data_IF_562523987825
#
_entry.id   IF_562523987825
#
_cell.length_a   1.000
_cell.length_b   1.000
_cell.length_c   1.000
_cell.angle_alpha   90.00
_cell.angle_beta   90.00
_cell.angle_gamma   90.00
#
_symmetry.space_group_name_H-M   'P 1'
#
loop_
_entity.id
_entity.type
_entity.pdbx_description
1 polymer ?
#
# COMPACT_ATOMS: atom_id res chain seq x y z
N UNK A 1 -33.83 18.47 -52.38
CA UNK A 1 -32.41 19.03 -52.12
C UNK A 1 -32.50 19.13 -50.29
N UNK A 2 -33.65 19.98 -49.79
CA UNK A 2 -33.73 20.17 -48.57
C UNK A 2 -33.80 18.90 -47.62
N UNK A 3 -34.84 18.31 -47.88
CA UNK A 3 -35.21 16.35 -46.94
C UNK A 3 -34.21 15.97 -47.23
N UNK A 4 -33.13 15.73 -48.41
CA UNK A 4 -32.21 15.15 -48.46
C UNK A 4 -30.66 15.21 -47.16
N UNK A 5 -30.75 16.82 -47.03
CA UNK A 5 -29.81 17.88 -46.26
C UNK A 5 -30.99 17.83 -44.43
N UNK A 6 -31.99 17.18 -44.61
CA UNK A 6 -32.78 17.13 -43.41
C UNK A 6 -32.30 15.79 -42.87
N UNK A 7 -32.21 14.43 -43.69
CA UNK A 7 -32.45 13.78 -43.33
C UNK A 7 -30.66 13.37 -42.69
N UNK A 8 -30.06 13.54 -43.59
CA UNK A 8 -28.12 13.76 -43.47
C UNK A 8 -27.91 14.11 -41.78
N UNK A 9 -28.47 15.48 -41.48
CA UNK A 9 -28.08 16.35 -40.41
C UNK A 9 -29.25 15.05 -39.09
N UNK A 10 -30.42 14.76 -39.67
CA UNK A 10 -30.86 13.98 -38.19
C UNK A 10 -30.18 12.57 -38.01
N UNK A 11 -29.68 11.99 -39.48
CA UNK A 11 -28.64 10.89 -39.03
C UNK A 11 -27.83 11.14 -38.53
N UNK A 12 -26.96 11.81 -38.96
CA UNK A 12 -25.77 12.59 -38.02
C UNK A 12 -26.32 12.89 -36.23
N UNK A 13 -26.99 13.22 -36.03
CA UNK A 13 -27.82 13.83 -34.66
C UNK A 13 -27.69 12.25 -33.82
N UNK A 14 -28.48 11.53 -34.34
CA UNK A 14 -28.81 10.31 -33.89
C UNK A 14 -27.75 9.70 -33.88
N UNK A 15 -26.58 9.35 -34.64
CA UNK A 15 -25.40 9.26 -34.57
C UNK A 15 -24.47 9.28 -33.23
N UNK A 16 -24.10 10.32 -33.25
CA UNK A 16 -23.29 11.46 -32.42
C UNK A 16 -24.45 11.04 -30.86
N UNK A 17 -25.74 11.32 -30.73
CA UNK A 17 -26.27 11.00 -29.38
C UNK A 17 -26.19 9.48 -29.31
N UNK A 18 -26.47 8.46 -30.19
CA UNK A 18 -26.17 7.07 -29.33
C UNK A 18 -24.62 7.00 -29.12
N UNK A 19 -23.52 7.47 -29.52
CA UNK A 19 -22.80 7.31 -29.96
C UNK A 19 -22.08 7.93 -28.30
N UNK A 20 -22.51 9.25 -28.07
CA UNK A 20 -22.03 9.83 -26.72
C UNK A 20 -22.93 9.02 -25.89
N UNK A 21 -24.03 8.93 -25.62
CA UNK A 21 -25.11 8.11 -24.57
C UNK A 21 -24.27 6.92 -24.15
N UNK A 22 -23.88 5.68 -25.34
CA UNK A 22 -23.26 4.47 -24.69
C UNK A 22 -21.70 4.96 -24.29
N UNK A 23 -20.91 5.69 -24.69
CA UNK A 23 -19.56 6.59 -23.65
C UNK A 23 -19.89 6.84 -22.54
N UNK A 24 -20.81 7.63 -22.16
CA UNK A 24 -21.18 8.27 -20.91
C UNK A 24 -21.99 7.53 -20.05
N UNK A 25 -22.42 6.15 -20.95
CA UNK A 25 -23.02 4.85 -20.00
C UNK A 25 -22.00 3.95 -18.89
N UNK A 26 -20.48 4.01 -19.78
CA UNK A 26 -19.57 3.02 -19.63
C UNK A 26 -18.31 3.97 -18.39
N UNK A 27 -18.92 5.20 -18.13
CA UNK A 27 -17.80 5.70 -17.26
C UNK A 27 -18.31 5.86 -15.59
N UNK A 28 -17.72 5.09 -15.19
CA UNK A 28 -17.93 4.62 -13.82
C UNK A 28 -17.70 6.01 -12.93
N UNK A 29 -17.04 6.91 -12.79
CA UNK A 29 -16.71 8.26 -12.04
C UNK A 29 -17.61 9.14 -12.32
N UNK A 30 -18.21 9.46 -11.25
CA UNK A 30 -19.26 10.90 -11.19
C UNK A 30 -18.63 12.15 -11.56
N UNK A 31 -17.36 12.50 -11.29
CA UNK A 31 -16.93 13.42 -11.40
C UNK A 31 -16.06 13.42 -13.13
N UNK A 32 -15.88 12.52 -13.57
CA UNK A 32 -15.64 12.17 -15.28
C UNK A 32 -17.21 12.66 -15.72
N UNK A 33 -17.99 12.43 -15.42
CA UNK A 33 -19.52 12.43 -15.70
C UNK A 33 -19.95 13.80 -16.23
N UNK A 34 -19.48 14.65 -14.77
CA UNK A 34 -20.12 16.00 -14.66
C UNK A 34 -19.38 16.79 -15.80
N UNK A 35 -17.15 16.63 -15.52
CA UNK A 35 -16.44 17.08 -16.69
C UNK A 35 -16.89 16.91 -17.80
N UNK A 36 -17.37 15.96 -18.56
CA UNK A 36 -17.77 16.14 -19.68
C UNK A 36 -19.36 16.21 -19.97
N UNK A 37 -19.71 16.70 -19.22
CA UNK A 37 -21.35 17.48 -19.44
C UNK A 37 -21.02 18.47 -19.38
N UNK A 38 -20.25 19.11 -18.51
CA UNK A 38 -19.95 20.41 -18.94
C UNK A 38 -18.82 21.05 -19.66
N UNK A 39 -18.08 20.26 -20.26
CA UNK A 39 -17.41 20.12 -21.45
C UNK A 39 -18.57 20.14 -23.22
N UNK A 40 -19.49 19.00 -23.29
CA UNK A 40 -20.55 19.29 -23.85
C UNK A 40 -21.22 20.78 -23.93
N UNK A 41 -21.40 21.30 -22.78
CA UNK A 41 -22.04 22.59 -23.18
C UNK A 41 -21.36 23.29 -23.35
N UNK A 42 -20.20 23.74 -22.94
CA UNK A 42 -19.10 24.90 -23.34
C UNK A 42 -18.92 24.55 -25.31
N UNK A 43 -19.03 23.15 -25.90
CA UNK A 43 -18.86 22.88 -26.79
C UNK A 43 -19.98 23.29 -27.86
N UNK A 44 -21.22 23.08 -27.26
CA UNK A 44 -22.91 23.54 -27.51
C UNK A 44 -23.18 25.27 -27.43
N UNK A 45 -21.97 25.76 -26.61
CA UNK A 45 -22.26 27.33 -26.64
C UNK A 45 -20.87 27.88 -27.54
N UNK A 46 -20.29 27.47 -28.21
CA UNK A 46 -19.10 27.98 -28.86
C UNK A 46 -19.53 27.93 -30.40
N UNK A 47 -20.67 27.00 -30.46
CA UNK A 47 -21.38 27.23 -31.84
C UNK A 47 -22.22 28.71 -32.26
N UNK A 48 -22.76 29.08 -31.33
CA UNK A 48 -23.32 30.03 -30.68
C UNK A 48 -22.66 32.05 -30.92
N UNK A 49 -21.37 31.45 -29.91
CA UNK A 49 -20.17 32.71 -29.76
C UNK A 49 -19.46 33.08 -31.60
N UNK A 50 -19.37 31.63 -31.76
CA UNK A 50 -18.32 31.38 -33.13
C UNK A 50 -18.95 32.10 -33.95
N UNK A 51 -20.22 31.79 -34.55
CA UNK A 51 -21.82 32.62 -34.85
C UNK A 51 -21.64 34.05 -35.07
N UNK A 52 -21.80 34.33 -33.31
CA UNK A 52 -21.75 35.95 -33.30
C UNK A 52 -20.64 36.92 -33.78
N UNK A 53 -19.57 36.33 -33.35
CA UNK A 53 -18.30 36.75 -33.66
C UNK A 53 -17.68 36.51 -35.55
N UNK A 54 -18.28 35.44 -36.20
CA UNK A 54 -17.67 35.52 -37.41
C UNK A 54 -18.52 35.65 -38.82
N UNK A 55 -19.94 35.66 -38.11
CA UNK A 55 -20.93 36.03 -39.18
C UNK A 55 -20.83 37.34 -39.68
N UNK A 56 -20.67 37.17 -41.30
CA UNK A 56 -20.63 39.30 -41.69
C UNK A 56 -21.81 39.32 -41.22
N UNK A 57 -21.68 40.85 -41.13
CA UNK A 57 -23.31 41.84 -40.89
C UNK A 57 -24.12 41.75 -42.32
N UNK A 58 -23.96 41.42 -43.29
CA UNK A 58 -24.80 41.24 -43.92
C UNK A 58 -25.31 39.51 -44.38
N UNK A 59 -25.01 38.72 -43.58
CA UNK A 59 -25.48 37.11 -43.23
C UNK A 59 -26.26 37.13 -42.27
N UNK A 60 -25.80 37.94 -41.10
CA UNK A 60 -27.06 38.02 -40.19
C UNK A 60 -28.09 38.65 -40.59
N UNK A 61 -27.67 40.12 -41.30
CA UNK A 61 -29.49 40.74 -41.67
C UNK A 61 -29.88 40.06 -43.12
N UNK A 62 -29.15 39.24 -43.50
CA UNK A 62 -29.99 38.41 -44.34
C UNK A 62 -30.80 37.38 -43.94
N UNK A 63 -30.49 36.25 -43.04
CA UNK A 63 -30.55 35.61 -41.84
C UNK A 63 -32.35 36.41 -41.46
N UNK A 64 -31.90 37.75 -40.50
CA UNK A 64 -33.08 37.52 -39.87
C UNK A 64 -34.34 38.70 -41.25
N UNK A 65 -33.88 38.96 -42.66
CA UNK A 65 -34.70 39.17 -43.40
C UNK A 65 -35.11 37.86 -44.17
N UNK A 66 -34.96 37.06 -44.00
CA UNK A 66 -35.67 35.40 -44.46
C UNK A 66 -36.82 35.17 -43.54
N UNK A 67 -37.80 35.86 -44.26
CA UNK A 67 -39.52 36.11 -43.60
C UNK A 67 -39.89 34.47 -43.27
N UNK A 68 -40.40 33.94 -42.31
CA UNK A 68 -40.58 33.11 -41.86
C UNK A 68 -41.52 31.82 -43.62
N UNK A 69 -40.85 31.10 -43.78
CA UNK A 69 -41.50 30.56 -45.18
C UNK A 69 -43.04 30.49 -44.83
N UNK A 70 -43.79 30.64 -45.43
CA UNK A 70 -45.35 29.98 -45.47
C UNK A 70 -45.35 28.98 -45.55
N UNK A 71 -45.63 28.01 -44.41
CA UNK A 71 -45.76 27.14 -43.70
C UNK A 71 -46.91 26.16 -44.45
N UNK A 72 -46.93 25.68 -45.92
CA UNK A 72 -48.57 25.60 -46.42
C UNK A 72 -49.35 24.71 -45.10
N UNK A 73 -50.64 24.58 -45.27
CA UNK A 73 -51.14 23.92 -44.33
C UNK A 73 -51.51 22.62 -43.77
N UNK A 74 -50.77 22.32 -42.52
CA UNK A 74 -50.07 21.94 -42.12
C UNK A 74 -51.75 20.29 -41.83
N UNK A 75 -51.68 19.25 -42.19
CA UNK A 75 -52.62 18.81 -41.68
C UNK A 75 -52.99 18.18 -39.96
N UNK A 76 -53.73 19.26 -39.56
CA UNK A 76 -54.12 19.38 -37.81
C UNK A 76 -55.35 18.77 -37.54
N UNK A 77 -55.17 17.49 -37.04
CA UNK A 77 -56.13 16.91 -36.77
C UNK A 77 -56.56 17.41 -35.45
N UNK A 78 -57.77 17.59 -35.07
CA UNK A 78 -57.96 18.49 -33.68
C UNK A 78 -57.00 19.25 -33.24
N UNK A 79 -56.61 20.09 -34.08
CA UNK A 79 -55.96 21.01 -33.96
C UNK A 79 -54.12 21.00 -33.56
N UNK A 80 -54.35 19.30 -33.58
CA UNK A 80 -52.57 19.07 -33.40
C UNK A 80 -52.05 18.31 -34.85
N UNK A 81 -50.66 19.13 -34.51
CA UNK A 81 -49.82 18.54 -35.89
C UNK A 81 -49.63 16.75 -35.47
N UNK A 82 -50.03 16.12 -36.46
CA UNK A 82 -50.00 14.78 -36.35
C UNK A 82 -48.37 14.55 -36.59
N UNK A 83 -47.30 15.18 -37.28
CA UNK A 83 -45.75 14.68 -37.29
C UNK A 83 -45.38 15.12 -35.93
N UNK A 84 -45.65 16.66 -35.23
CA UNK A 84 -44.88 16.47 -33.84
C UNK A 84 -45.74 15.46 -32.67
N UNK A 85 -46.40 14.67 -32.99
CA UNK A 85 -46.88 13.86 -32.16
C UNK A 85 -46.25 12.36 -32.34
N UNK A 86 -46.41 12.30 -33.64
CA UNK A 86 -45.54 10.93 -34.41
C UNK A 86 -44.09 11.15 -33.88
N UNK A 87 -42.99 12.19 -33.92
CA UNK A 87 -42.03 12.70 -33.81
C UNK A 87 -41.65 12.44 -31.92
N UNK A 88 -42.64 12.92 -31.44
CA UNK A 88 -42.32 12.71 -30.01
C UNK A 88 -42.60 11.58 -29.76
N UNK A 89 -43.45 10.68 -30.02
CA UNK A 89 -43.49 9.34 -29.42
C UNK A 89 -42.04 8.31 -30.14
N UNK A 90 -41.58 8.68 -31.43
CA UNK A 90 -40.75 8.12 -31.86
C UNK A 90 -39.62 8.23 -30.81
N UNK A 91 -39.14 9.69 -30.14
CA UNK A 91 -37.94 10.20 -29.54
C UNK A 91 -38.08 9.49 -28.16
N UNK A 92 -39.37 9.43 -27.69
CA UNK A 92 -39.62 8.97 -26.39
C UNK A 92 -39.70 7.32 -26.56
N UNK A 93 -39.83 6.48 -27.81
CA UNK A 93 -39.58 5.30 -27.93
C UNK A 93 -38.16 5.10 -28.05
N UNK A 94 -37.35 5.76 -28.81
CA UNK A 94 -35.87 5.75 -28.37
C UNK A 94 -35.41 5.97 -27.46
N UNK A 95 -35.80 6.67 -26.50
CA UNK A 95 -35.19 6.92 -25.03
C UNK A 95 -35.27 5.94 -24.19
N UNK A 96 -37.14 5.13 -24.25
CA UNK A 96 -36.88 4.27 -23.46
C UNK A 96 -36.10 3.10 -23.49
N UNK A 97 -36.23 2.57 -25.25
CA UNK A 97 -35.44 1.30 -25.82
C UNK A 97 -34.13 1.75 -25.15
N UNK A 98 -33.03 2.67 -24.98
CA UNK A 98 -32.05 2.97 -24.78
C UNK A 98 -32.01 3.44 -23.35
N UNK A 99 -32.95 3.79 -22.36
CA UNK A 99 -32.37 3.36 -20.77
C UNK A 99 -32.76 2.12 -20.34
N UNK A 100 -33.59 1.40 -21.17
CA UNK A 100 -34.11 -0.16 -21.04
C UNK A 100 -32.75 -1.03 -21.04
N UNK A 101 -32.38 -0.60 -22.32
CA UNK A 101 -30.85 -1.46 -22.90
C UNK A 101 -29.76 -1.08 -22.29
N UNK A 102 -29.57 0.34 -22.10
CA UNK A 102 -27.88 0.20 -21.63
C UNK A 102 -28.41 0.71 -20.59
N UNK A 103 -28.72 2.00 -19.96
CA UNK A 103 -29.11 2.71 -18.52
C UNK A 103 -29.26 1.68 -17.37
N UNK A 104 -30.36 0.68 -17.51
CA UNK A 104 -30.98 -0.17 -16.46
C UNK A 104 -29.60 -1.75 -16.68
N UNK A 105 -28.98 -2.07 -17.56
CA UNK A 105 -28.13 -3.08 -17.36
C UNK A 105 -26.81 -1.93 -16.46
N UNK A 106 -26.30 -1.20 -17.14
CA UNK A 106 -25.40 -1.00 -16.24
C UNK A 106 -25.44 -0.38 -14.40
N UNK A 107 -26.52 0.14 -14.45
CA UNK A 107 -26.94 0.21 -13.36
C UNK A 107 -27.27 -0.68 -12.42
N UNK A 108 -27.50 -2.05 -13.23
CA UNK A 108 -27.14 -3.11 -12.15
C UNK A 108 -26.46 -3.76 -11.96
N UNK A 109 -25.29 -3.66 -12.63
CA UNK A 109 -24.15 -3.93 -12.45
C UNK A 109 -23.40 -3.27 -11.46
N UNK A 110 -23.60 -1.81 -11.43
CA UNK A 110 -23.13 -1.09 -10.29
C UNK A 110 -24.09 -1.64 -9.01
N UNK A 111 -24.80 -1.46 -8.86
CA UNK A 111 -25.83 -1.69 -7.53
C UNK A 111 -25.39 -2.78 -6.93
N UNK A 112 -24.59 -4.07 -8.15
CA UNK A 112 -23.97 -5.19 -7.69
C UNK A 112 -22.74 -5.10 -7.20
N UNK A 113 -21.75 -4.38 -8.19
CA UNK A 113 -20.31 -4.34 -7.22
C UNK A 113 -20.57 -3.32 -6.31
N UNK A 114 -21.60 -2.54 -6.04
CA UNK A 114 -21.78 -2.02 -4.75
C UNK A 114 -22.39 -3.15 -3.64
N UNK A 115 -23.14 -3.81 -3.84
CA UNK A 115 -23.51 -4.61 -3.19
C UNK A 115 -22.53 -5.92 -3.04
N UNK A 116 -21.52 -5.77 -3.56
CA UNK A 116 -20.12 -6.50 -2.98
C UNK A 116 -19.45 -5.88 -2.51
N UNK A 117 -19.32 -4.74 -3.02
CA UNK A 117 -17.89 -3.69 -2.03
C UNK A 117 -18.69 -3.55 -0.61
N UNK A 118 -20.05 -3.27 -0.47
CA UNK A 118 -20.63 -2.48 0.93
C UNK A 118 -21.65 -3.97 1.18
N UNK A 119 -22.22 -4.56 0.69
CA UNK A 119 -22.90 -5.77 1.17
C UNK A 119 -22.30 -6.71 2.22
N UNK A 120 -22.68 -7.37 3.02
CA UNK A 120 -21.76 -8.19 3.92
C UNK A 120 -22.26 -7.41 5.63
N UNK A 121 -21.14 -7.85 6.39
CA UNK A 121 -20.49 -7.12 7.56
C UNK A 121 -20.33 -5.67 7.12
N UNK A 122 -21.27 -4.61 7.18
CA UNK A 122 -20.90 -3.35 7.13
C UNK A 122 -20.58 -3.03 8.42
N UNK A 123 -20.69 -3.29 9.98
CA UNK A 123 -20.50 -3.47 11.00
C UNK A 123 -18.85 -3.36 10.78
N UNK A 124 -17.75 -3.22 10.72
CA UNK A 124 -16.21 -3.46 10.98
C UNK A 124 -15.71 -1.97 10.59
N UNK A 125 -14.88 -1.91 10.99
CA UNK A 125 -13.67 -1.30 11.15
C UNK A 125 -12.18 -1.58 10.82
N UNK A 126 -11.70 -1.07 9.64
CA UNK A 126 -10.38 -1.47 8.95
C UNK A 126 -9.59 0.17 8.75
N UNK A 127 -8.10 -0.80 9.73
CA UNK A 127 -6.89 0.26 9.63
C UNK A 127 -5.83 -0.71 9.17
N UNK A 128 -5.19 0.49 8.27
CA UNK A 128 -3.67 0.31 7.93
C UNK A 128 -2.58 0.70 8.68
N UNK A 129 -1.83 -0.37 9.56
CA UNK A 129 -0.58 0.26 9.88
C UNK A 129 0.75 1.10 8.87
N UNK A 130 0.75 2.52 9.59
CA UNK A 130 1.45 3.26 8.51
C UNK A 130 2.58 2.61 7.88
N UNK A 131 3.43 2.11 8.69
CA UNK A 131 4.69 2.11 8.52
C UNK A 131 4.76 0.03 8.11
N UNK A 132 3.89 -0.64 8.81
CA UNK A 132 3.92 -1.99 8.85
C UNK A 132 3.07 -2.33 7.39
N UNK A 133 2.52 -1.55 6.93
CA UNK A 133 0.96 -1.82 5.84
C UNK A 133 0.51 -2.71 6.27
N UNK A 134 0.12 -3.04 7.37
CA UNK A 134 -0.75 -4.03 7.89
C UNK A 134 -2.25 -3.55 7.86
N UNK A 135 -2.95 -4.44 6.97
CA UNK A 135 -4.30 -4.16 7.37
C UNK A 135 -5.06 -4.25 8.36
N UNK A 136 -5.38 -4.12 9.70
CA UNK A 136 -6.16 -4.58 10.72
C UNK A 136 -7.53 -4.63 10.66
N UNK A 137 -8.31 -5.42 10.42
CA UNK A 137 -9.90 -5.27 10.07
C UNK A 137 -10.33 -6.12 11.44
N UNK A 138 -11.44 -5.32 12.07
CA UNK A 138 -12.28 -5.80 13.41
C UNK A 138 -13.88 -5.84 13.11
N UNK A 139 -14.12 -6.61 13.43
CA UNK A 139 -15.81 -6.45 13.27
C UNK A 139 -16.53 -5.36 14.58
N UNK A 140 -17.52 -4.49 13.89
CA UNK A 140 -18.03 -3.82 15.31
C UNK A 140 -19.23 -4.13 15.36
N UNK A 141 -20.16 -3.45 16.24
CA UNK A 141 -21.61 -3.67 16.90
C UNK A 141 -22.18 -2.70 15.73
N UNK A 142 -23.69 -3.46 15.16
CA UNK A 142 -24.46 -2.47 14.17
C UNK A 142 -24.10 -0.85 14.77
N UNK A 143 -24.49 0.05 14.02
CA UNK A 143 -24.21 1.46 14.49
C UNK A 143 -25.91 1.80 14.87
N UNK A 144 -26.07 2.27 15.97
CA UNK A 144 -27.29 2.60 16.63
C UNK A 144 -27.47 4.06 16.53
N UNK A 145 -28.21 4.73 15.63
CA UNK A 145 -28.50 6.51 15.89
C UNK A 145 -28.87 6.86 17.22
N UNK A 146 -29.10 6.05 18.31
CA UNK A 146 -29.64 6.29 19.91
C UNK A 146 -28.85 5.85 20.57
N UNK A 147 -27.65 5.38 20.31
CA UNK A 147 -27.18 4.58 21.34
C UNK A 147 -26.53 5.83 22.48
N UNK A 148 -26.84 6.25 23.40
CA UNK A 148 -26.01 7.34 23.98
C UNK A 148 -24.58 7.43 24.84
N UNK A 149 -23.98 7.79 24.47
CA UNK A 149 -22.60 8.05 24.71
C UNK A 149 -21.89 6.99 25.14
N UNK A 150 -21.92 5.38 24.22
CA UNK A 150 -20.82 4.76 24.76
C UNK A 150 -19.39 4.99 24.50
N UNK A 151 -18.42 4.48 24.94
CA UNK A 151 -17.05 4.37 25.20
C UNK A 151 -16.73 4.87 23.74
N UNK A 152 -15.56 5.67 23.64
CA UNK A 152 -14.71 5.44 22.21
C UNK A 152 -15.30 4.66 21.10
N UNK A 153 -15.27 4.69 20.21
CA UNK A 153 -15.70 3.53 19.28
C UNK A 153 -14.71 2.91 18.65
N UNK A 154 -14.71 1.08 18.28
CA UNK A 154 -13.69 0.72 17.96
C UNK A 154 -12.89 1.22 16.67
N UNK A 155 -13.51 2.36 16.61
CA UNK A 155 -12.18 3.25 15.58
C UNK A 155 -11.37 4.10 16.12
N UNK A 156 -11.63 4.64 17.36
CA UNK A 156 -10.87 5.31 18.21
C UNK A 156 -9.43 4.29 18.55
N UNK A 157 -10.34 3.10 18.92
CA UNK A 157 -9.06 2.00 19.41
C UNK A 157 -8.24 1.42 18.44
N UNK A 158 -9.43 1.22 17.24
CA UNK A 158 -8.53 0.88 16.21
C UNK A 158 -7.17 1.89 15.35
N UNK A 159 -7.77 2.88 15.26
CA UNK A 159 -7.09 4.13 14.89
C UNK A 159 -6.19 4.43 16.07
N UNK A 160 -6.23 4.27 17.03
CA UNK A 160 -5.16 4.14 18.55
C UNK A 160 -4.34 3.20 18.38
N UNK A 161 -4.62 2.02 17.73
CA UNK A 161 -3.41 1.17 17.35
C UNK A 161 -3.04 1.24 16.24
N UNK A 162 -3.83 1.78 15.28
CA UNK A 162 -2.77 1.85 14.14
C UNK A 162 -2.47 2.69 14.02
N UNK A 163 -2.20 4.23 14.59
CA UNK A 163 -2.00 5.60 14.71
C UNK A 163 -0.78 6.12 15.99
N UNK A 164 -1.28 5.54 17.22
CA UNK A 164 -0.59 5.30 18.13
C UNK A 164 -0.11 4.69 18.79
N UNK A 165 0.54 3.35 18.34
CA UNK A 165 1.00 2.26 18.29
C UNK A 165 2.58 2.54 18.14
N UNK A 166 3.18 3.50 19.02
CA UNK A 166 4.44 3.95 18.72
C UNK A 166 5.42 2.98 19.26
N UNK A 167 6.07 2.16 19.29
CA UNK A 167 7.23 1.66 19.45
C UNK A 167 8.28 1.90 20.69
N UNK A 168 8.15 3.60 20.48
CA UNK A 168 9.35 4.05 21.00
C UNK A 168 8.78 4.76 22.34
N UNK A 169 7.50 5.21 22.47
CA UNK A 169 6.52 5.17 23.59
C UNK A 169 6.84 4.20 24.89
N UNK A 170 6.41 2.80 23.63
CA UNK A 170 6.28 1.35 24.75
C UNK A 170 7.66 1.02 25.10
N UNK A 171 8.84 1.67 24.61
CA UNK A 171 10.11 1.19 25.46
C UNK A 171 10.48 2.37 26.37
N UNK A 172 9.76 3.63 26.40
CA UNK A 172 10.54 4.45 27.01
C UNK A 172 9.58 4.14 28.49
N UNK A 173 8.42 3.24 28.63
CA UNK A 173 7.49 3.27 29.98
C UNK A 173 7.77 1.97 30.32
N UNK A 174 9.26 1.91 30.79
CA UNK A 174 9.60 0.26 31.25
C UNK A 174 9.54 0.26 32.51
N UNK A 175 8.32 -0.26 33.14
CA UNK A 175 7.89 -0.68 34.40
C UNK A 175 6.83 0.44 35.35
N UNK A 176 5.65 0.30 35.13
CA UNK A 176 4.51 -0.06 35.71
C UNK A 176 3.24 0.45 35.77
N UNK A 177 2.63 -0.49 35.49
CA UNK A 177 0.73 -0.63 35.87
C UNK A 177 0.37 -1.86 36.57
N UNK A 178 0.26 -0.49 37.65
CA UNK A 178 -0.51 -1.08 39.09
C UNK A 178 -2.28 -0.94 38.65
N UNK A 179 -2.72 -2.15 39.10
CA UNK A 179 -3.96 -2.71 39.63
C UNK A 179 -5.13 -1.66 38.97
N UNK A 180 -6.17 -2.04 37.66
CA UNK A 180 -7.39 -1.01 38.09
C UNK A 180 -8.37 -2.95 38.20
N UNK A 181 -9.14 -2.72 38.91
CA UNK A 181 -10.25 -3.37 39.85
C UNK A 181 -11.20 -4.08 38.73
N UNK A 182 -11.55 -4.99 39.10
CA UNK A 182 -12.63 -6.30 38.73
C UNK A 182 -13.81 -5.39 38.85
N UNK A 183 -14.57 -5.87 38.08
CA UNK A 183 -16.20 -5.85 37.80
C UNK A 183 -16.96 -5.83 36.59
N UNK A 184 -17.57 -6.91 35.88
CA UNK A 184 -18.72 -6.90 35.18
C UNK A 184 -18.34 -7.21 34.17
N UNK A 185 -19.49 -8.21 33.70
CA UNK A 185 -19.44 -8.83 32.35
C UNK A 185 -20.22 -8.60 31.34
N UNK A 186 -18.96 -8.40 29.93
CA UNK A 186 -19.47 -8.19 28.92
C UNK A 186 -19.01 -9.90 28.02
N UNK A 187 -19.57 -10.06 26.61
CA UNK A 187 -19.59 -11.59 25.77
C UNK A 187 -18.01 -11.38 24.93
N UNK A 188 -17.80 -12.40 25.51
CA UNK A 188 -15.84 -12.68 24.67
C UNK A 188 -16.75 -13.08 23.06
N UNK A 189 -16.11 -11.92 22.42
CA UNK A 189 -15.55 -11.93 21.14
C UNK A 189 -14.09 -11.61 20.89
N UNK A 190 -13.79 -13.01 20.60
CA UNK A 190 -11.98 -13.00 20.43
C UNK A 190 -11.51 -12.57 19.44
N UNK A 191 -11.16 -11.17 20.13
CA UNK A 191 -9.52 -10.42 19.98
C UNK A 191 -9.22 -10.01 21.47
N UNK A 192 -8.69 -10.72 22.05
CA UNK A 192 -8.00 -10.12 23.42
C UNK A 192 -7.37 -9.16 23.03
N UNK A 193 -7.60 -8.15 23.82
CA UNK A 193 -6.24 -6.95 24.32
C UNK A 193 -4.91 -7.77 24.37
N UNK A 194 -4.52 -9.23 25.03
CA UNK A 194 -3.55 -9.70 24.92
C UNK A 194 -3.13 -10.55 23.29
N UNK A 195 -4.00 -10.47 22.58
CA UNK A 195 -3.19 -10.75 20.84
C UNK A 195 -2.56 -9.46 20.23
N UNK A 196 -2.61 -8.28 20.60
CA UNK A 196 -2.15 -6.96 20.54
C UNK A 196 -1.02 -6.90 21.27
N UNK A 197 -1.52 -7.09 22.71
CA UNK A 197 -0.42 -6.54 23.83
C UNK A 197 0.72 -8.16 23.62
N UNK A 198 0.28 -9.26 23.44
CA UNK A 198 1.25 -9.95 23.26
C UNK A 198 2.20 -10.19 21.57
N UNK A 199 1.67 -10.18 20.60
CA UNK A 199 2.09 -9.06 19.29
C UNK A 199 3.57 -8.30 19.65
N UNK A 200 3.51 -7.10 20.60
CA UNK A 200 4.17 -6.26 21.00
C UNK A 200 4.51 -6.73 22.07
N UNK A 201 4.48 -8.01 22.99
CA UNK A 201 5.74 -8.88 24.04
C UNK A 201 6.49 -9.14 23.41
N UNK A 202 5.80 -10.15 22.29
CA UNK A 202 6.88 -11.08 21.21
C UNK A 202 7.95 -10.47 20.79
N UNK A 203 7.64 -9.09 19.78
CA UNK A 203 8.43 -8.13 18.99
C UNK A 203 9.36 -7.61 20.02
N UNK A 204 9.00 -7.72 21.61
CA UNK A 204 9.83 -6.71 22.37
C UNK A 204 10.35 -7.77 23.54
N UNK A 205 9.94 -8.93 23.36
CA UNK A 205 10.67 -10.20 24.67
C UNK A 205 12.03 -10.06 24.43
N UNK A 206 12.52 -9.82 25.92
CA UNK A 206 14.07 -10.49 25.60
C UNK A 206 13.96 -11.92 25.44
N UNK A 207 14.26 -12.45 24.78
CA UNK A 207 14.02 -14.03 24.42
C UNK A 207 15.39 -14.34 25.32
N UNK A 208 15.51 -14.57 26.41
CA UNK A 208 16.46 -15.68 26.91
C UNK A 208 17.42 -15.85 26.07
N UNK A 209 18.62 -15.30 26.45
CA UNK A 209 19.55 -16.40 25.07
C UNK A 209 19.35 -17.44 24.27
N UNK A 210 19.03 -18.68 25.09
CA UNK A 210 18.81 -20.16 24.76
C UNK A 210 17.60 -19.71 23.70
N UNK A 211 16.84 -19.05 23.43
CA UNK A 211 15.61 -18.65 22.58
C UNK A 211 15.87 -18.13 21.28
N UNK A 212 16.84 -17.32 21.69
CA UNK A 212 17.22 -16.42 20.19
C UNK A 212 17.34 -16.99 19.07
N UNK A 213 18.61 -18.47 19.02
CA UNK A 213 18.69 -18.84 17.65
C UNK A 213 17.12 -19.25 16.80
N UNK A 214 16.37 -19.30 17.51
CA UNK A 214 14.88 -20.01 17.43
C UNK A 214 14.13 -18.89 16.74
N UNK A 215 14.26 -17.58 16.96
CA UNK A 215 12.84 -16.30 15.99
C UNK A 215 13.85 -15.85 14.76
N UNK A 216 15.23 -15.87 15.30
CA UNK A 216 15.82 -15.67 13.34
C UNK A 216 16.02 -16.40 12.52
N UNK A 217 15.10 -18.26 12.69
CA UNK A 217 14.67 -18.77 11.55
C UNK A 217 14.16 -18.89 11.04
N UNK A 218 13.86 -19.10 9.99
CA UNK A 218 12.46 -18.97 9.02
C UNK A 218 11.23 -19.98 9.95
N UNK A 219 10.46 -19.25 9.36
CA UNK A 219 8.99 -19.89 10.26
C UNK A 219 8.05 -20.75 8.99
N UNK A 220 8.45 -21.90 9.34
CA UNK A 220 7.25 -22.98 8.55
C UNK A 220 5.81 -22.37 8.59
N UNK A 221 4.74 -23.12 7.68
CA UNK A 221 3.56 -23.17 8.02
C UNK A 221 3.13 -24.84 8.64
N UNK A 222 2.81 -24.72 9.67
CA UNK A 222 2.52 -25.70 10.84
C UNK A 222 3.64 -26.44 11.52
N UNK A 223 4.65 -25.95 11.56
CA UNK A 223 5.51 -26.46 12.23
C UNK A 223 6.11 -25.32 13.23
N UNK A 224 5.96 -25.13 14.42
CA UNK A 224 7.16 -24.62 15.68
C UNK A 224 8.25 -26.36 15.55
N UNK A 225 8.76 -26.33 14.49
CA UNK A 225 10.08 -27.11 14.30
C UNK A 225 10.51 -27.45 16.22
N UNK A 226 9.42 -28.51 16.71
CA UNK A 226 10.39 -28.97 18.05
C UNK A 226 11.87 -29.25 17.92
N UNK A 227 12.69 -28.50 18.25
CA UNK A 227 13.62 -28.81 18.23
C UNK A 227 14.25 -30.17 19.71
N UNK A 228 14.43 -30.95 19.09
CA UNK A 228 14.53 -32.45 20.50
C UNK A 228 16.05 -31.79 21.15
N UNK A 229 15.61 -31.38 22.33
CA UNK A 229 16.78 -31.44 23.64
C UNK A 229 16.28 -29.80 23.86
N UNK A 230 15.72 -29.39 23.72
CA UNK A 230 15.67 -27.97 24.10
C UNK A 230 14.20 -28.28 24.69
N UNK A 231 14.21 -28.26 26.28
CA UNK A 231 12.96 -27.95 27.49
C UNK A 231 12.74 -26.45 27.31
N UNK A 232 11.49 -26.03 26.21
CA UNK A 232 11.62 -25.08 26.32
C UNK A 232 10.43 -25.08 27.43
N UNK A 233 10.96 -24.78 28.47
CA UNK A 233 9.61 -24.62 29.98
C UNK A 233 8.08 -24.28 29.36
N UNK A 234 7.37 -25.29 30.57
CA UNK A 234 6.02 -24.52 29.36
C UNK A 234 5.74 -23.82 30.91
N UNK A 235 5.91 -22.70 29.63
CA UNK A 235 5.22 -21.51 30.50
C UNK A 235 4.06 -21.01 29.48
N UNK A 236 2.62 -22.03 30.16
CA UNK A 236 1.62 -21.26 30.05
C UNK A 236 0.41 -20.93 28.37
N UNK A 237 -0.26 -20.64 28.25
CA UNK A 237 -1.11 -21.00 26.99
C UNK A 237 -0.44 -19.89 26.43
N UNK A 238 1.01 -19.13 26.26
CA UNK A 238 1.61 -18.48 25.04
C UNK A 238 1.74 -19.40 23.90
N UNK A 239 2.20 -20.74 24.54
CA UNK A 239 2.27 -21.82 23.00
C UNK A 239 1.52 -21.93 21.87
N UNK A 240 0.20 -21.21 22.32
CA UNK A 240 -1.10 -20.97 20.95
C UNK A 240 -1.00 -19.90 20.40
N UNK A 241 -0.63 -19.02 20.68
CA UNK A 241 -0.07 -17.54 20.39
C UNK A 241 0.60 -17.27 19.64
N UNK A 242 1.38 -17.68 19.94
CA UNK A 242 2.96 -17.88 18.42
C UNK A 242 2.23 -18.74 17.38
N UNK A 243 1.70 -19.80 17.14
CA UNK A 243 1.42 -20.49 16.67
C UNK A 243 0.25 -20.23 15.56
N UNK A 244 -0.77 -19.62 16.23
CA UNK A 244 -1.86 -18.88 15.70
C UNK A 244 -1.67 -17.74 14.95
N UNK A 245 -0.49 -16.59 15.26
CA UNK A 245 0.22 -15.09 15.01
C UNK A 245 1.04 -15.87 13.34
N UNK A 246 1.87 -16.97 13.64
CA UNK A 246 2.13 -17.52 12.83
C UNK A 246 1.58 -18.10 11.66
N UNK A 247 0.35 -18.72 11.59
CA UNK A 247 -0.43 -19.45 11.21
C UNK A 247 -1.36 -18.25 10.15
N UNK A 248 -1.48 -17.09 11.10
CA UNK A 248 -2.28 -15.89 10.58
C UNK A 248 -1.16 -15.56 9.13
N UNK A 249 -0.57 -14.74 9.71
CA UNK A 249 0.31 -14.04 9.42
C UNK A 249 1.07 -14.71 7.88
N UNK A 250 0.71 -16.38 7.76
CA UNK A 250 1.59 -16.99 6.63
C UNK A 250 0.10 -17.13 5.71
N UNK A 251 -1.15 -17.37 6.41
CA UNK A 251 -2.27 -17.01 5.18
C UNK A 251 -2.49 -15.60 4.84
N UNK A 252 -2.02 -14.61 5.16
CA UNK A 252 -1.59 -13.48 4.87
C UNK A 252 -0.77 -13.43 3.31
N UNK A 253 0.56 -13.99 4.05
CA UNK A 253 1.75 -13.73 3.05
C UNK A 253 1.13 -14.87 1.71
N UNK A 254 0.53 -16.17 2.11
CA UNK A 254 0.04 -16.26 0.98
C UNK A 254 -0.95 -15.97 0.25
N UNK A 255 -1.97 -15.47 0.59
CA UNK A 255 -2.55 -14.45 -0.10
C UNK A 255 -2.56 -13.59 -0.67
N UNK A 256 -1.38 -12.65 -0.29
CA UNK A 256 -0.41 -11.66 -1.14
C UNK A 256 0.26 -11.59 -1.91
N UNK A 257 1.18 -12.92 -1.87
CA UNK A 257 2.34 -13.30 -2.77
C UNK A 257 2.22 -14.48 -3.79
N UNK A 258 1.15 -15.48 -3.18
CA UNK A 258 1.21 -17.04 -3.71
C UNK A 258 2.08 -17.95 -2.84
N UNK A 259 2.96 -17.27 -2.14
CA UNK A 259 4.45 -17.91 -1.58
C UNK A 259 3.28 -18.99 -0.07
N UNK A 260 3.74 -20.08 -0.51
CA UNK A 260 3.78 -21.38 0.70
C UNK A 260 4.39 -21.57 2.26
N UNK A 261 6.22 -21.19 1.76
CA UNK A 261 7.02 -21.11 2.27
C UNK A 261 8.09 -20.30 1.98
N UNK A 262 9.27 -20.06 3.22
CA UNK A 262 10.52 -19.07 2.73
C UNK A 262 11.14 -19.23 1.59
N UNK A 263 11.34 -20.11 1.16
CA UNK A 263 11.94 -20.18 -0.23
C UNK A 263 11.71 -19.88 -0.96
N UNK A 264 10.19 -20.07 -1.29
CA UNK A 264 9.06 -19.28 -2.34
C UNK A 264 8.82 -17.49 -2.61
N UNK A 265 8.83 -17.07 -0.91
CA UNK A 265 8.64 -16.18 -0.30
C UNK A 265 10.35 -15.14 -0.80
N UNK A 266 11.22 -15.77 -0.54
CA UNK A 266 12.44 -15.19 -1.10
C UNK A 266 12.58 -14.20 -2.30
N UNK A 267 11.75 -14.29 -3.12
CA UNK A 267 11.80 -13.27 -4.06
C UNK A 267 10.85 -11.78 -3.69
N UNK A 268 10.28 -11.61 -2.40
CA UNK A 268 10.03 -10.51 -2.17
C UNK A 268 10.25 -10.03 -0.91
N UNK A 269 11.76 -10.82 -0.88
CA UNK A 269 12.92 -10.21 0.73
C UNK A 269 12.97 -8.86 0.32
N UNK A 270 12.87 -8.50 -0.58
CA UNK A 270 13.27 -7.31 -0.89
C UNK A 270 12.18 -6.05 -1.57
N UNK A 271 11.42 -5.94 -1.63
CA UNK A 271 10.30 -4.97 -1.62
C UNK A 271 9.57 -4.76 -0.40
N UNK A 272 10.03 -3.54 -0.53
CA UNK A 272 9.85 -2.51 0.82
C UNK A 272 7.91 -2.66 1.51
N UNK A 273 6.93 -3.33 0.39
CA UNK A 273 6.28 -2.66 0.78
C UNK A 273 5.63 -4.38 1.41
N UNK A 274 6.75 -5.18 1.55
CA UNK A 274 6.29 -6.71 2.16
C UNK A 274 7.37 -6.89 3.26
N UNK A 275 7.00 -6.38 4.77
CA UNK A 275 7.90 -6.54 5.60
C UNK A 275 7.53 -7.79 6.22
N UNK A 276 6.64 -8.01 6.03
CA UNK A 276 5.66 -9.18 6.67
C UNK A 276 6.78 -10.79 6.14
N UNK A 277 7.22 -10.48 5.20
CA UNK A 277 8.30 -11.73 3.98
C UNK A 277 9.65 -12.11 5.39
N UNK A 278 9.86 -10.85 5.99
CA UNK A 278 11.04 -10.50 6.51
C UNK A 278 10.70 -11.29 8.01
N UNK A 279 9.67 -11.17 8.64
CA UNK A 279 9.10 -10.98 10.47
C UNK A 279 9.34 -12.58 9.91
N UNK A 280 8.59 -13.34 8.75
CA UNK A 280 8.53 -14.78 8.87
C UNK A 280 9.58 -15.70 8.31
N UNK A 281 10.60 -14.70 7.62
CA UNK A 281 11.54 -15.57 6.85
C UNK A 281 12.86 -14.50 7.12
N UNK A 282 13.00 -14.52 8.25
CA UNK A 282 14.20 -13.56 8.54
C UNK A 282 15.43 -14.10 7.65
N UNK A 283 15.48 -15.73 8.14
CA UNK A 283 16.97 -16.33 7.34
C UNK A 283 17.01 -15.98 5.99
N UNK A 284 16.31 -16.73 5.42
CA UNK A 284 15.89 -16.52 3.99
C UNK A 284 16.08 -15.34 3.30
N UNK A 285 15.35 -14.39 3.87
CA UNK A 285 15.67 -12.79 3.81
C UNK A 285 17.64 -12.21 4.08
N UNK A 286 17.78 -12.86 5.22
CA UNK A 286 19.33 -12.41 5.39
C UNK A 286 19.41 -11.34 6.55
N UNK A 287 18.43 -11.36 7.39
CA UNK A 287 17.97 -10.56 8.68
C UNK A 287 19.31 -10.70 9.66
N UNK A 288 19.31 -11.86 9.88
CA UNK A 288 20.57 -12.18 10.89
C UNK A 288 22.07 -12.40 10.12
N UNK A 289 21.85 -12.22 8.76
CA UNK A 289 23.30 -12.18 7.95
C UNK A 289 23.78 -11.10 7.98
N UNK A 290 25.26 -9.95 8.43
CA UNK A 290 25.35 -9.02 8.20
C UNK A 290 25.97 -8.77 6.79
N UNK A 291 26.71 -9.59 6.16
CA UNK A 291 27.00 -9.24 4.67
C UNK A 291 25.37 -9.51 3.47
N UNK A 292 24.61 -9.44 4.06
CA UNK A 292 22.78 -10.26 3.38
C UNK A 292 22.86 -8.81 2.13
N UNK A 293 23.58 -7.97 2.37
CA UNK A 293 23.02 -6.95 1.38
C UNK A 293 22.01 -5.95 1.61
N UNK A 294 21.01 -6.34 2.73
CA UNK A 294 19.70 -5.50 3.25
C UNK A 294 20.34 -4.19 3.27
N UNK A 295 19.38 -3.07 2.83
CA UNK A 295 20.04 -1.92 2.90
C UNK A 295 18.86 -1.45 4.57
N UNK A 296 17.78 -1.74 4.45
CA UNK A 296 16.35 -1.29 5.77
C UNK A 296 16.26 -2.34 6.30
N UNK A 297 16.77 -2.39 7.40
CA UNK A 297 15.73 -3.34 8.66
C UNK A 297 14.23 -3.62 9.09
N UNK A 298 13.35 -3.21 7.81
CA UNK A 298 12.45 -2.95 7.72
C UNK A 298 11.58 -4.26 8.12
N UNK A 299 11.26 -4.96 9.03
CA UNK A 299 10.77 -6.35 9.30
C UNK A 299 11.59 -7.21 9.59
N UNK A 300 12.89 -6.81 9.83
CA UNK A 300 13.70 -8.10 10.55
C UNK A 300 13.63 -7.83 12.25
N UNK A 301 13.45 -8.86 12.95
CA UNK A 301 12.93 -8.74 14.09
C UNK A 301 14.06 -8.27 14.75
N UNK A 302 13.75 -7.41 15.93
CA UNK A 302 14.93 -6.75 16.48
C UNK A 302 16.35 -7.79 17.38
N UNK A 303 15.80 -8.65 17.58
CA UNK A 303 16.71 -9.95 18.05
C UNK A 303 18.10 -10.41 16.85
N UNK A 304 17.46 -10.20 15.60
CA UNK A 304 17.78 -10.19 14.24
C UNK A 304 18.77 -9.29 13.85
N UNK A 305 18.66 -8.35 14.10
CA UNK A 305 19.47 -6.96 13.75
C UNK A 305 20.50 -6.78 14.61
N UNK A 306 20.04 -6.76 16.08
CA UNK A 306 20.90 -6.21 17.54
C UNK A 306 22.22 -6.74 17.84
N UNK A 307 22.95 -6.85 18.78
CA UNK A 307 24.66 -6.54 19.33
C UNK A 307 24.74 -8.50 20.04
N UNK A 308 23.37 -9.06 19.43
CA UNK A 308 23.06 -10.58 20.00
C UNK A 308 23.14 -11.66 18.70
N UNK A 309 23.54 -12.42 18.93
CA UNK A 309 22.94 -13.73 18.19
C UNK A 309 23.31 -13.92 16.71
N UNK A 310 22.46 -14.44 16.15
CA UNK A 310 23.66 -15.08 14.39
C UNK A 310 23.82 -13.85 13.91
N UNK A 311 23.24 -12.32 14.00
CA UNK A 311 23.70 -11.22 13.02
C UNK A 311 25.22 -10.96 13.62
N UNK A 312 25.22 -10.82 14.89
CA UNK A 312 26.90 -10.22 15.85
C UNK A 312 27.73 -11.33 15.44
N UNK A 313 27.50 -12.80 15.58
CA UNK A 313 28.13 -13.53 14.88
C UNK A 313 28.75 -13.48 13.21
N UNK A 314 27.79 -12.95 12.73
CA UNK A 314 28.08 -12.99 11.32
C UNK A 314 28.54 -11.78 11.11
N UNK A 315 28.56 -10.95 11.79
CA UNK A 315 29.27 -10.02 11.60
C UNK A 315 30.61 -9.80 12.28
N UNK A 316 30.62 -10.55 13.28
CA UNK A 316 32.13 -10.75 14.32
C UNK A 316 32.95 -11.96 13.00
N UNK A 317 32.87 -12.82 12.15
CA UNK A 317 33.36 -13.19 11.28
C UNK A 317 33.51 -12.94 9.96
N UNK A 318 33.15 -11.76 9.78
CA UNK A 318 33.60 -11.06 8.51
C UNK A 318 35.01 -10.61 8.34
N UNK A 319 35.49 -10.54 7.50
CA UNK A 319 37.09 -10.03 6.73
C UNK A 319 37.11 -8.96 6.64
N UNK A 320 37.90 -8.29 7.76
CA UNK A 320 38.61 -6.82 7.70
C UNK A 320 39.41 -6.54 6.36
N UNK A 321 38.49 -6.39 5.12
CA UNK A 321 38.52 -6.02 4.37
C UNK A 321 37.45 -5.44 3.15
N UNK A 322 37.76 -4.32 2.76
CA UNK A 322 37.04 -4.15 1.50
C UNK A 322 36.70 -5.26 0.43
N UNK A 323 35.55 -5.37 0.32
CA UNK A 323 35.13 -6.38 -1.33
C UNK A 323 36.00 -6.53 -2.49
N UNK A 324 36.55 -6.81 -3.51
CA UNK A 324 37.52 -6.96 -3.91
C UNK A 324 37.16 -7.49 -5.77
N UNK A 325 35.77 -7.88 -5.44
CA UNK A 325 34.74 -8.55 -6.36
C UNK A 325 34.25 -10.37 -6.10
N UNK A 326 34.79 -10.13 -4.81
CA UNK A 326 34.26 -11.52 -4.34
C UNK A 326 32.69 -11.90 -4.99
N UNK A 327 32.25 -12.76 -5.64
CA UNK A 327 31.02 -13.12 -6.09
C UNK A 327 29.88 -12.60 -5.29
N UNK A 328 30.02 -13.72 -4.12
CA UNK A 328 28.94 -13.36 -3.07
C UNK A 328 28.61 -11.85 -2.18
N UNK A 329 29.60 -11.28 -2.09
CA UNK A 329 29.68 -9.95 -1.38
C UNK A 329 29.82 -8.87 -2.61
N UNK A 330 29.59 -8.84 -3.94
CA UNK A 330 29.03 -8.18 -4.40
C UNK A 330 27.32 -8.16 -5.16
N UNK A 331 27.23 -9.40 -4.93
CA UNK A 331 25.87 -9.60 -4.71
C UNK A 331 25.05 -8.66 -3.73
N UNK A 332 25.69 -9.07 -2.25
CA UNK A 332 25.37 -8.13 -1.41
C UNK A 332 25.14 -6.48 -1.34
N UNK A 333 26.27 -6.24 -1.96
CA UNK A 333 26.81 -4.89 -2.23
C UNK A 333 25.88 -4.35 -3.49
N UNK A 334 24.82 -5.15 -4.65
CA UNK A 334 24.36 -4.94 -5.27
C UNK A 334 22.46 -4.80 -4.88
N UNK A 335 22.33 -5.82 -4.36
CA UNK A 335 21.12 -5.64 -3.42
C UNK A 335 21.25 -4.50 -2.50
N UNK A 336 21.95 -4.41 -1.77
CA UNK A 336 21.92 -2.65 -1.03
C UNK A 336 21.67 -1.74 -1.57
N UNK A 337 22.38 -1.68 -2.71
CA UNK A 337 22.76 -0.19 -3.74
C UNK A 337 21.00 -0.77 -4.46
N UNK A 338 20.46 -1.40 -4.88
CA UNK A 338 19.35 -1.94 -5.22
C UNK A 338 18.17 -1.33 -4.97
N UNK A 339 18.00 -1.73 -3.31
CA UNK A 339 17.13 -1.48 -1.91
C UNK A 339 17.28 -0.58 -1.79
N UNK A 340 18.38 0.43 -2.02
CA UNK A 340 18.47 2.06 -1.33
C UNK A 340 18.15 2.93 -2.41
N UNK A 341 17.57 2.20 -3.45
CA UNK A 341 17.68 3.25 -4.92
C UNK A 341 16.32 2.57 -5.52
N UNK A 342 15.46 2.48 -4.79
CA UNK A 342 14.17 1.76 -6.04
C UNK A 342 12.98 2.20 -5.74
N UNK A 343 13.42 3.63 -4.97
CA UNK A 343 12.36 4.63 -5.40
C UNK A 343 13.06 5.83 -6.25
N UNK A 344 14.31 5.98 -6.99
CA UNK A 344 14.55 6.66 -7.33
C UNK A 344 15.56 6.30 -8.67
N UNK A 345 14.90 7.11 -9.87
CA UNK A 345 15.80 6.75 -10.92
C UNK A 345 16.99 7.51 -11.40
N UNK A 346 18.23 7.24 -11.59
CA UNK A 346 19.03 7.74 -11.85
C UNK A 346 20.53 7.29 -12.90
N UNK A 347 21.16 7.96 -13.44
CA UNK A 347 22.45 7.45 -13.83
C UNK A 347 23.29 7.26 -12.69
N UNK A 348 23.38 7.79 -11.41
CA UNK A 348 23.95 7.31 -10.49
C UNK A 348 23.76 5.91 -9.94
N UNK A 349 22.58 5.75 -9.67
CA UNK A 349 22.75 4.00 -9.46
C UNK A 349 23.61 3.16 -10.11
N UNK A 350 24.17 3.49 -11.51
CA UNK A 350 24.56 2.50 -12.19
C UNK A 350 26.02 2.23 -11.92
N UNK A 351 26.44 3.70 -11.30
CA UNK A 351 28.20 3.88 -11.19
C UNK A 351 28.42 3.11 -9.44
N UNK A 352 27.30 3.24 -8.37
CA UNK A 352 26.67 2.85 -7.50
C UNK A 352 26.96 0.86 -7.77
N UNK A 353 26.30 0.75 -8.43
CA UNK A 353 26.10 -0.90 -8.79
C UNK A 353 27.54 -1.80 -9.71
N UNK A 354 28.21 -0.92 -10.12
CA UNK A 354 29.16 -1.13 -10.84
C UNK A 354 30.48 -0.39 -10.31
N UNK A 355 30.98 0.50 -9.14
CA UNK A 355 31.68 0.52 -8.66
C UNK A 355 32.37 -0.76 -7.10
N UNK A 356 33.00 -0.26 -6.49
CA UNK A 356 33.50 -0.78 -5.50
C UNK A 356 33.33 0.24 -3.97
N UNK A 357 34.28 -0.26 -2.71
CA UNK A 357 34.01 0.76 -1.74
C UNK A 357 34.41 1.94 -1.65
N UNK A 358 35.36 2.00 -2.75
CA UNK A 358 36.00 3.94 -2.68
C UNK A 358 34.89 4.36 -3.83
N UNK A 359 33.80 4.20 -4.25
CA UNK A 359 32.45 5.45 -4.72
C UNK A 359 31.82 5.36 -3.28
N UNK A 360 31.75 5.23 -1.82
CA UNK A 360 31.40 4.90 -0.96
C UNK A 360 31.52 6.73 -0.51
N UNK A 361 30.21 7.55 -0.54
CA UNK A 361 30.72 8.78 0.08
C UNK A 361 31.03 8.45 1.38
N UNK A 362 32.00 8.05 2.39
CA UNK A 362 32.09 8.18 3.74
C UNK A 362 31.76 9.82 4.18
N UNK A 363 31.05 10.04 5.58
CA UNK A 363 30.98 8.69 6.40
C UNK A 363 29.37 8.46 6.53
N UNK A 364 28.81 9.24 5.98
CA UNK A 364 27.13 9.02 5.79
C UNK A 364 26.55 7.21 5.73
N UNK A 365 27.16 6.24 5.28
CA UNK A 365 27.03 4.88 4.81
C UNK A 365 27.67 4.23 6.24
N UNK A 366 28.63 4.52 6.79
CA UNK A 366 29.23 3.46 7.62
C UNK A 366 29.07 3.56 9.41
N UNK A 367 28.30 4.09 9.40
CA UNK A 367 27.10 3.80 10.56
C UNK A 367 26.10 4.04 10.50
N UNK A 368 25.18 3.42 11.15
CA UNK A 368 23.57 3.42 11.27
C UNK A 368 23.39 5.07 11.84
N UNK A 369 23.07 5.42 10.95
CA UNK A 369 22.29 6.68 10.44
C UNK A 369 21.19 6.93 10.87
N UNK A 370 20.11 7.26 11.69
CA UNK A 370 19.34 7.48 12.10
C UNK A 370 19.26 8.96 10.36
N UNK A 371 18.00 7.83 9.43
CA UNK A 371 17.67 8.84 8.39
C UNK A 371 16.30 9.76 8.60
N UNK A 372 15.64 10.91 8.78
CA UNK A 372 14.90 11.48 8.86
C UNK A 372 14.46 11.88 7.57
N UNK A 373 13.84 11.42 6.59
CA UNK A 373 13.34 11.65 5.67
C UNK A 373 12.01 12.44 5.55
N UNK A 374 12.39 13.73 4.99
CA UNK A 374 10.84 14.96 5.29
C UNK A 374 10.08 14.87 6.78
N UNK A 375 10.70 14.65 7.55
CA UNK A 375 9.81 14.79 9.08
C UNK A 375 9.62 13.60 9.50
N UNK A 376 9.41 12.57 8.65
CA UNK A 376 9.19 11.00 9.29
C UNK A 376 10.39 10.59 10.02
N UNK A 377 9.59 9.62 10.77
CA UNK A 377 11.19 9.40 11.92
C UNK A 377 11.71 8.35 10.79
N UNK A 378 12.94 8.70 12.35
CA UNK A 378 14.66 7.54 11.73
C UNK A 378 14.43 5.73 11.05
N UNK A 379 14.18 6.00 10.24
CA UNK A 379 14.84 4.28 9.48
C UNK A 379 16.05 4.23 9.66
N UNK A 380 16.06 2.88 10.54
CA UNK A 380 17.76 2.63 10.20
C UNK A 380 18.26 2.09 9.23
N UNK A 381 19.22 2.26 8.56
CA UNK A 381 19.80 2.09 7.69
C UNK A 381 21.19 0.87 8.33
N UNK A 382 21.12 -0.63 7.16
CA UNK A 382 22.12 -0.63 7.64
C UNK A 382 23.67 -0.56 7.32
N UNK A 383 24.88 -0.36 8.13
CA UNK A 383 25.65 -0.02 7.71
C UNK A 383 26.91 -0.93 6.71
N UNK A 384 27.36 -0.49 5.63
CA UNK A 384 28.59 -0.51 4.92
C UNK A 384 29.23 -0.95 5.38
N UNK A 385 29.72 -0.99 6.97
CA UNK A 385 31.19 -1.27 7.40
C UNK A 385 31.09 -2.90 7.49
N UNK A 386 30.51 -3.34 7.04
CA UNK A 386 30.52 -4.89 6.90
C UNK A 386 30.94 -5.27 5.38
N UNK A 387 30.73 -4.74 4.42
CA UNK A 387 30.97 -4.78 3.23
C UNK A 387 32.07 -3.84 2.86
N UNK A 388 32.42 -2.86 3.45
CA UNK A 388 34.08 -1.68 2.99
C UNK A 388 34.03 -1.26 4.88
N UNK A 389 34.79 -2.37 5.25
CA UNK A 389 35.42 -1.83 6.76
C UNK A 389 36.70 -0.81 6.62
N UNK A 390 37.64 -0.74 5.36
CA UNK A 390 38.87 -0.84 5.54
C UNK A 390 38.13 1.15 5.05
N UNK A 391 37.45 1.12 3.88
CA UNK A 391 36.89 2.63 3.79
C UNK A 391 36.18 3.32 4.65
N UNK A 392 35.31 2.21 5.54
CA UNK A 392 34.71 2.99 6.49
C UNK A 392 35.47 3.22 7.93
N UNK A 393 36.70 3.01 7.71
CA UNK A 393 37.84 3.89 8.88
C UNK A 393 37.51 2.59 10.15
N UNK A 394 37.21 1.30 9.60
CA UNK A 394 37.19 -0.10 11.04
C UNK A 394 38.67 -0.40 11.30
N UNK A 395 39.59 0.05 10.38
CA UNK A 395 41.04 -0.64 10.97
C UNK A 395 41.74 0.82 11.81
N UNK A 396 41.58 1.80 11.45
CA UNK A 396 41.90 2.86 12.33
C UNK A 396 41.05 3.59 13.41
N UNK A 397 39.91 3.09 13.78
CA UNK A 397 39.12 4.11 14.64
C UNK A 397 39.75 3.07 16.22
N UNK A 398 40.20 4.28 17.14
CA UNK A 398 40.57 3.55 18.04
C UNK A 398 38.77 3.78 19.20
N UNK A 399 38.36 4.68 18.42
CA UNK A 399 37.04 4.80 19.04
C UNK A 399 35.97 3.86 19.08
N UNK A 400 35.24 3.55 20.44
CA UNK A 400 34.39 2.88 21.03
C UNK A 400 33.11 2.73 20.16
N UNK A 401 32.79 4.05 19.74
CA UNK A 401 31.25 4.06 19.68
C UNK A 401 31.44 3.76 17.73
N UNK A 402 32.06 4.21 16.99
CA UNK A 402 32.44 3.21 15.53
C UNK A 402 32.94 2.09 15.71
N UNK A 403 33.30 1.29 16.58
CA UNK A 403 33.52 0.08 16.43
C UNK A 403 32.28 -1.19 16.27
N UNK A 404 31.07 -0.44 17.16
CA UNK A 404 30.13 -1.20 17.05
C UNK A 404 29.69 -2.23 16.54
N UNK A 405 29.89 -1.24 14.82
CA UNK A 405 29.31 -2.45 13.56
C UNK A 405 30.82 -2.80 12.81
N UNK A 406 31.67 -2.67 13.59
CA UNK A 406 32.68 -3.14 12.28
C UNK A 406 33.39 -4.80 12.95
N UNK A 407 33.65 -5.33 11.84
CA UNK A 407 34.14 -6.95 12.02
C UNK A 407 35.25 -6.69 13.21
N UNK A 408 34.90 -8.10 13.81
CA UNK A 408 36.30 -8.12 15.28
C UNK A 408 37.57 -7.96 14.18
N UNK A 409 37.33 -9.36 13.30
CA UNK A 409 39.01 -9.08 12.55
C UNK A 409 39.67 -7.59 12.44
N UNK A 410 39.52 -6.48 12.33
CA UNK A 410 39.53 -4.92 12.19
C UNK A 410 40.08 -4.61 13.41
N UNK A 411 40.02 -5.14 14.59
CA UNK A 411 40.41 -4.16 15.78
C UNK A 411 41.56 -4.82 16.15
N UNK A 412 41.83 -6.14 15.67
CA UNK A 412 42.84 -7.16 16.30
C UNK A 412 43.96 -7.18 15.74
N UNK A 413 44.79 -6.05 14.54
CA UNK A 413 45.95 -5.51 13.97
C UNK A 413 46.92 -4.85 14.44
N UNK A 414 46.49 -3.99 15.32
CA UNK A 414 47.54 -2.57 15.91
C UNK A 414 48.41 -3.39 17.49
N UNK A 415 48.13 -4.66 17.86
CA UNK A 415 48.87 -4.74 19.13
C UNK A 415 49.98 -5.67 18.81
N UNK A 416 50.38 -5.87 17.38
CA UNK A 416 51.54 -6.36 16.93
C UNK A 416 53.14 -6.01 16.26
#
# INVERSE_FOLDING_TARGET
MLTVMLMVRTGIAVALGWAGACWLAVTPDIKDILLNAVALLFILEIDELLYKVLAPKHAIKFMSSIRALPVGHRKTWAGVDVYCVLKLFIVTLVLVLFIGCNVIHNAKEAQQAKDVLCGGNQDFVHGVHPELGLVAVADTKPFKPHAGFEIPGMRKVLDDVVSKYDLDTFVRVGGSWGRVQEDDESPIILHSEDGVNQLSDWVKLPLNSASMPVACRDQEIGGIVYYPGTEIPAWGPAGSTFAAFTSWAWQSLTAMTGATNCTQARTFCDDMAMPLVRVLCPDTCGCNVADSGITFDYGCLEQCRGTVGAFRESLEQAPCRDFTGEAQRQQAWQRFWTLYWSGGSGDTLRDYLQGNCSVVPVPKFCNFYPWTHHGQRDVELRPLTVLCPETCGCADSSDSDSVTWCPKSCVSREAG
#
